data_IF_759846842323
#
_entry.id   IF_759846842323
#
_cell.length_a   1.000
_cell.length_b   1.000
_cell.length_c   1.000
_cell.angle_alpha   90.00
_cell.angle_beta   90.00
_cell.angle_gamma   90.00
#
_symmetry.space_group_name_H-M   'P 1'
#
loop_
_entity.id
_entity.type
_entity.pdbx_description
1 polymer ?
#
# COMPACT_ATOMS: atom_id res chain seq x y z
N UNK A 1 -9.54 17.37 -19.14
CA UNK A 1 -10.60 16.80 -18.52
C UNK A 1 -10.02 16.61 -17.48
N UNK A 2 -10.37 17.20 -16.00
CA UNK A 2 -9.97 17.34 -14.99
C UNK A 2 -9.48 16.31 -14.10
N UNK A 3 -9.78 14.91 -14.70
CA UNK A 3 -9.81 13.09 -14.12
C UNK A 3 -9.16 13.03 -15.71
N UNK A 4 -7.48 12.59 -15.28
CA UNK A 4 -6.94 11.19 -16.70
C UNK A 4 -6.59 10.12 -15.64
N UNK A 5 -7.15 8.71 -16.16
CA UNK A 5 -6.56 7.83 -15.57
C UNK A 5 -6.10 6.75 -16.65
N UNK A 6 -4.71 6.48 -16.68
CA UNK A 6 -4.40 5.46 -18.10
C UNK A 6 -3.21 4.42 -17.34
N UNK A 7 -2.74 3.42 -17.91
CA UNK A 7 -2.40 2.13 -17.53
C UNK A 7 -0.80 2.29 -17.86
N UNK A 8 0.09 1.78 -17.16
CA UNK A 8 1.77 1.55 -17.19
C UNK A 8 1.75 0.20 -17.40
N UNK A 9 2.61 -0.26 -17.75
CA UNK A 9 3.00 -1.69 -18.04
C UNK A 9 3.76 -1.98 -16.91
N UNK A 10 4.78 -1.26 -16.30
CA UNK A 10 5.77 -1.22 -15.61
C UNK A 10 5.84 -0.09 -14.21
N UNK A 11 6.17 -0.34 -13.14
CA UNK A 11 6.32 0.99 -12.06
C UNK A 11 7.95 2.06 -13.06
N UNK A 12 8.38 2.04 -14.04
CA UNK A 12 9.91 2.56 -13.88
C UNK A 12 9.02 3.63 -15.92
N UNK A 13 8.11 2.84 -16.16
CA UNK A 13 7.56 4.12 -16.94
C UNK A 13 6.45 5.11 -16.37
N UNK A 14 5.97 5.53 -15.21
CA UNK A 14 6.05 6.37 -14.69
C UNK A 14 7.11 7.57 -14.41
N UNK A 15 8.14 7.42 -14.47
CA UNK A 15 9.17 8.12 -14.45
C UNK A 15 9.19 9.32 -15.31
N UNK A 16 9.25 8.82 -16.34
CA UNK A 16 8.90 10.30 -17.78
C UNK A 16 7.80 11.06 -17.17
N UNK A 17 6.50 10.63 -17.29
CA UNK A 17 5.34 11.24 -16.43
C UNK A 17 5.60 12.24 -15.51
N UNK A 18 6.23 11.93 -14.13
CA UNK A 18 6.53 12.25 -12.88
C UNK A 18 7.39 13.03 -13.26
N UNK A 19 8.79 13.04 -14.30
CA UNK A 19 9.36 14.48 -14.44
C UNK A 19 8.81 15.12 -15.39
N UNK A 20 7.72 15.02 -16.60
CA UNK A 20 6.72 16.14 -17.01
C UNK A 20 5.99 16.83 -16.32
N UNK A 21 5.38 16.06 -15.25
CA UNK A 21 4.48 16.71 -14.35
C UNK A 21 5.46 17.97 -13.13
N UNK A 22 6.40 17.66 -13.25
CA UNK A 22 7.71 18.58 -12.14
C UNK A 22 8.39 19.36 -12.64
N UNK A 23 8.16 19.33 -14.36
CA UNK A 23 8.43 20.23 -15.29
C UNK A 23 7.59 21.51 -15.21
N UNK A 24 6.64 21.86 -15.22
CA UNK A 24 5.53 22.45 -15.22
C UNK A 24 5.77 23.87 -14.10
N UNK A 25 5.60 25.00 -14.77
CA UNK A 25 6.05 25.74 -13.71
C UNK A 25 4.75 26.19 -12.40
N UNK A 26 5.64 26.05 -11.36
CA UNK A 26 4.65 26.56 -10.16
C UNK A 26 5.39 27.52 -9.38
N UNK A 27 4.84 28.12 -8.84
CA UNK A 27 5.26 29.01 -7.91
C UNK A 27 6.47 28.39 -6.41
N UNK A 28 7.10 29.17 -5.90
CA UNK A 28 8.73 28.68 -5.05
C UNK A 28 8.02 28.12 -3.87
N UNK A 29 6.49 28.42 -3.12
CA UNK A 29 6.17 27.75 -2.25
C UNK A 29 5.20 26.69 -2.86
N UNK A 30 4.84 26.80 -3.68
CA UNK A 30 3.72 25.89 -4.01
C UNK A 30 4.10 24.22 -3.67
N UNK A 31 4.30 23.14 -2.99
CA UNK A 31 4.52 21.72 -3.33
C UNK A 31 3.76 21.18 -4.71
N UNK A 32 4.33 19.66 -5.01
CA UNK A 32 3.87 19.44 -5.65
C UNK A 32 3.16 17.84 -4.81
N UNK A 33 1.86 17.57 -5.45
CA UNK A 33 1.33 16.83 -4.63
C UNK A 33 1.21 15.31 -5.49
N UNK A 34 2.58 13.76 -5.12
CA UNK A 34 2.34 12.93 -5.44
C UNK A 34 1.65 11.63 -4.70
N UNK A 35 1.05 11.03 -4.96
CA UNK A 35 0.11 9.79 -4.45
C UNK A 35 0.87 8.69 -5.21
N UNK A 36 1.79 7.97 -3.84
CA UNK A 36 2.38 6.49 -4.37
C UNK A 36 2.42 5.52 -3.20
N UNK A 37 2.03 4.43 -3.43
CA UNK A 37 1.70 3.45 -3.03
C UNK A 37 2.75 2.79 -1.61
N UNK A 38 3.85 2.93 -1.73
CA UNK A 38 4.72 2.99 -0.22
C UNK A 38 5.71 3.71 -0.43
N UNK A 39 6.41 3.69 1.22
CA UNK A 39 7.92 4.52 1.29
C UNK A 39 9.02 4.04 0.52
N UNK A 40 9.24 2.85 0.30
CA UNK A 40 10.04 2.21 -0.81
C UNK A 40 9.72 2.75 -2.06
N UNK A 41 9.01 2.56 -3.03
CA UNK A 41 8.20 3.21 -4.23
C UNK A 41 8.66 4.76 -4.00
N UNK A 42 8.61 5.92 -3.07
CA UNK A 42 8.56 6.59 -2.36
C UNK A 42 10.62 7.43 -2.42
N UNK A 43 11.04 6.36 -1.88
CA UNK A 43 12.36 6.51 -1.61
C UNK A 43 13.29 6.25 -3.68
N UNK A 44 12.75 5.11 -4.13
CA UNK A 44 12.86 4.85 -5.27
C UNK A 44 12.54 6.04 -6.46
N UNK A 45 11.51 6.25 -6.13
CA UNK A 45 11.02 7.32 -7.54
C UNK A 45 12.15 8.81 -7.23
N UNK A 46 11.97 9.39 -5.71
CA UNK A 46 12.64 10.42 -5.34
C UNK A 46 13.98 10.32 -6.24
N UNK A 47 15.16 8.90 -6.03
CA UNK A 47 16.19 8.77 -6.56
C UNK A 47 15.94 8.69 -8.20
N UNK A 48 15.27 7.93 -8.88
CA UNK A 48 15.16 8.61 -10.50
C UNK A 48 14.83 9.39 -11.07
N UNK A 49 14.07 10.06 -10.10
CA UNK A 49 13.92 11.92 -10.34
C UNK A 49 14.84 12.76 -10.11
N UNK A 50 15.60 12.36 -9.33
CA UNK A 50 16.79 13.67 -8.68
C UNK A 50 17.91 13.63 -9.85
N UNK A 51 18.17 12.18 -10.31
CA UNK A 51 18.95 11.53 -11.47
C UNK A 51 18.59 12.34 -12.51
N UNK A 52 17.60 12.93 -12.83
CA UNK A 52 16.86 13.98 -14.09
C UNK A 52 16.74 14.84 -13.85
N UNK A 53 16.11 15.45 -12.75
CA UNK A 53 15.52 16.86 -12.29
C UNK A 53 16.61 17.77 -12.23
N UNK A 54 17.33 18.88 -12.73
CA UNK A 54 18.19 19.79 -11.99
C UNK A 54 19.33 19.40 -12.50
N UNK A 55 19.62 18.33 -13.07
CA UNK A 55 21.27 17.01 -13.52
C UNK A 55 21.68 18.23 -14.49
N UNK A 56 22.85 18.74 -14.31
CA UNK A 56 23.98 19.67 -15.40
C UNK A 56 24.05 18.41 -16.32
N UNK A 57 23.91 17.53 -16.50
CA UNK A 57 23.89 16.52 -17.66
C UNK A 57 23.53 15.17 -17.43
N UNK A 58 22.72 14.62 -17.97
CA UNK A 58 21.43 13.56 -18.06
C UNK A 58 22.50 12.13 -17.44
N UNK A 59 23.96 12.44 -17.50
CA UNK A 59 24.95 11.24 -17.23
C UNK A 59 25.73 11.61 -15.84
N UNK A 60 25.45 12.62 -14.96
CA UNK A 60 26.24 12.99 -14.24
C UNK A 60 25.44 12.74 -13.12
N UNK A 61 23.44 12.76 -13.05
CA UNK A 61 22.69 12.48 -12.11
C UNK A 61 22.60 13.82 -11.04
N UNK A 62 23.07 14.75 -11.02
CA UNK A 62 23.67 15.53 -9.82
C UNK A 62 22.22 16.35 -9.41
N UNK A 63 21.02 15.62 -9.53
CA UNK A 63 20.06 16.82 -9.96
C UNK A 63 19.74 16.82 -8.26
N UNK A 64 18.84 17.37 -8.55
CA UNK A 64 17.77 17.51 -7.04
C UNK A 64 16.23 17.17 -7.10
N UNK A 65 15.37 16.56 -6.63
CA UNK A 65 14.07 16.60 -6.48
C UNK A 65 13.98 17.67 -4.77
N UNK A 66 12.96 18.75 -4.95
CA UNK A 66 12.54 19.62 -3.67
C UNK A 66 11.46 20.17 -3.93
N UNK A 67 10.47 19.94 -2.51
CA UNK A 67 8.75 20.61 -3.27
C UNK A 67 7.95 19.88 -3.54
N UNK A 68 8.15 18.36 -3.36
CA UNK A 68 7.18 17.42 -3.42
C UNK A 68 7.05 16.57 -2.21
N UNK A 69 5.68 16.68 -2.07
CA UNK A 69 4.59 16.54 -0.95
C UNK A 69 4.09 14.89 -1.58
N UNK A 70 5.06 14.19 -0.72
CA UNK A 70 4.38 12.29 -1.04
C UNK A 70 3.31 12.11 0.19
N UNK A 71 2.56 11.89 -0.47
CA UNK A 71 1.27 11.28 0.12
C UNK A 71 1.16 10.09 -0.27
N UNK A 72 0.03 8.85 0.52
CA UNK A 72 0.35 7.51 0.34
C UNK A 72 -1.68 7.80 -0.11
N UNK A 73 -2.21 6.28 -0.42
CA UNK A 73 -3.37 5.90 -1.13
C UNK A 73 -4.28 6.23 0.06
N UNK A 74 -3.74 6.08 1.55
CA UNK A 74 -4.91 6.11 2.49
C UNK A 74 -4.81 7.63 2.75
N UNK A 75 -4.23 8.64 2.69
CA UNK A 75 -4.34 10.08 2.71
C UNK A 75 -4.57 10.86 1.62
N UNK A 76 -5.61 10.42 0.26
CA UNK A 76 -6.07 10.78 -0.89
C UNK A 76 -7.30 11.56 -0.08
N UNK A 77 -7.74 11.02 1.13
CA UNK A 77 -9.50 11.79 1.43
C UNK A 77 -8.56 13.28 2.41
N UNK A 78 -7.32 13.49 2.75
CA UNK A 78 -6.90 14.71 2.75
C UNK A 78 -7.10 15.49 1.53
N UNK A 79 -6.99 15.36 0.57
CA UNK A 79 -6.76 16.34 -0.49
C UNK A 79 -8.04 17.03 -1.07
N UNK A 80 -8.94 16.45 -0.43
CA UNK A 80 -10.72 17.06 -1.00
C UNK A 80 -11.13 18.28 0.33
N UNK A 81 -9.96 18.87 1.19
CA UNK A 81 -10.19 20.05 2.20
C UNK A 81 -10.72 19.39 3.64
N UNK A 82 -9.80 20.27 4.95
CA UNK A 82 -10.94 20.22 6.03
C UNK A 82 -10.78 19.44 7.22
N UNK A 83 -9.35 18.44 8.04
CA UNK A 83 -9.64 19.25 8.59
C UNK A 83 -7.96 18.37 9.53
N UNK A 84 -7.55 19.05 10.49
CA UNK A 84 -5.99 18.47 11.20
C UNK A 84 -6.03 16.54 11.52
N UNK A 85 -4.88 16.09 10.52
CA UNK A 85 -5.10 14.70 10.98
C UNK A 85 -4.91 14.42 12.50
N UNK A 86 -3.48 15.11 12.60
CA UNK A 86 -3.20 15.05 14.31
C UNK A 86 -4.28 14.90 15.29
N UNK A 87 -5.52 16.05 14.81
CA UNK A 87 -6.47 15.69 16.21
C UNK A 87 -7.78 15.31 15.70
N UNK A 88 -7.99 14.62 14.54
CA UNK A 88 -9.10 13.75 13.79
C UNK A 88 -9.60 12.35 14.91
N UNK A 89 -10.93 12.77 15.49
CA UNK A 89 -11.37 11.77 16.52
C UNK A 89 -11.76 10.33 15.95
N UNK A 90 -12.15 10.16 14.71
CA UNK A 90 -11.93 9.27 13.99
C UNK A 90 -10.53 7.99 13.38
N UNK A 91 -9.18 8.90 14.27
CA UNK A 91 -8.05 7.87 13.92
C UNK A 91 -8.27 7.13 14.62
N UNK A 92 -7.80 5.81 14.46
CA UNK A 92 -7.99 4.34 15.07
C UNK A 92 -7.55 4.43 16.64
N UNK A 93 -6.32 5.88 17.07
CA UNK A 93 -6.07 5.46 18.43
C UNK A 93 -6.92 6.78 19.16
N UNK A 94 -7.71 7.58 18.53
CA UNK A 94 -8.59 8.26 19.24
C UNK A 94 -9.96 7.40 19.05
N UNK A 95 -10.21 7.04 18.45
CA UNK A 95 -11.85 6.05 17.93
C UNK A 95 -11.73 4.84 19.66
N UNK A 96 -10.27 3.86 19.72
CA UNK A 96 -10.55 3.19 20.44
C UNK A 96 -11.04 4.22 21.69
N UNK A 97 -10.63 5.04 22.32
CA UNK A 97 -10.95 5.58 23.38
C UNK A 97 -12.59 5.84 23.45
N UNK A 98 -12.82 6.60 22.40
CA UNK A 98 -14.85 6.82 22.24
C UNK A 98 -15.40 5.69 22.27
N UNK A 99 -14.54 4.64 21.99
CA UNK A 99 -15.16 2.95 21.88
C UNK A 99 -15.23 2.33 23.44
N UNK A 100 -14.17 2.56 23.94
CA UNK A 100 -13.35 2.11 24.95
C UNK A 100 -14.72 2.73 26.04
N UNK A 101 -15.15 4.00 26.13
CA UNK A 101 -15.71 4.66 26.83
C UNK A 101 -17.45 4.47 26.64
N UNK A 102 -18.04 4.03 25.41
CA UNK A 102 -18.85 3.26 25.37
C UNK A 102 -19.72 2.29 25.48
N UNK A 103 -18.67 1.49 25.71
CA UNK A 103 -18.72 -0.28 25.77
C UNK A 103 -18.84 -0.47 27.25
N UNK A 104 -17.86 0.40 27.90
CA UNK A 104 -17.62 0.10 29.70
C UNK A 104 -19.28 0.97 30.41
N UNK A 105 -19.13 2.15 29.98
CA UNK A 105 -20.90 2.63 30.30
C UNK A 105 -22.06 1.96 29.58
N UNK A 106 -21.81 0.37 29.07
CA UNK A 106 -23.35 -0.16 28.24
C UNK A 106 -23.08 -1.08 28.66
N UNK A 107 -23.83 -2.26 29.83
CA UNK A 107 -23.74 -3.60 29.43
C UNK A 107 -24.23 -4.65 28.71
N UNK A 108 -24.85 -3.81 27.55
CA UNK A 108 -24.92 -5.07 26.74
C UNK A 108 -23.89 -5.21 26.02
N UNK A 109 -22.97 -4.71 25.70
CA UNK A 109 -21.43 -4.53 25.18
C UNK A 109 -20.42 -5.65 25.87
N UNK A 110 -20.85 -6.49 27.19
CA UNK A 110 -19.94 -7.04 28.06
C UNK A 110 -19.22 -8.14 27.25
N UNK A 111 -20.09 -8.94 26.92
CA UNK A 111 -19.76 -10.05 26.03
C UNK A 111 -18.37 -9.80 25.09
N UNK A 112 -18.61 -8.32 23.99
CA UNK A 112 -17.65 -8.19 23.25
C UNK A 112 -16.19 -7.83 24.27
N UNK A 113 -15.95 -6.90 25.05
CA UNK A 113 -15.15 -6.78 26.76
C UNK A 113 -14.46 -8.71 27.02
N UNK A 114 -15.62 -9.38 27.37
CA UNK A 114 -15.15 -10.79 27.65
C UNK A 114 -14.63 -11.54 26.59
N UNK A 115 -14.65 -11.46 25.17
CA UNK A 115 -14.41 -11.81 24.29
C UNK A 115 -13.11 -11.80 23.89
N UNK A 116 -12.77 -10.59 24.03
CA UNK A 116 -11.26 -9.90 23.60
C UNK A 116 -10.25 -9.84 25.07
N UNK A 117 -10.88 -10.41 25.72
CA UNK A 117 -9.92 -10.51 27.12
C UNK A 117 -9.31 -9.29 27.70
N UNK A 118 -10.14 -8.82 27.46
CA UNK A 118 -10.35 -7.09 28.10
C UNK A 118 -11.13 -6.10 27.16
N UNK A 119 -11.57 -4.69 28.15
CA UNK A 119 -11.79 -3.68 27.16
C UNK A 119 -11.71 -3.13 26.89
N UNK A 120 -9.66 -2.68 26.87
CA UNK A 120 -9.07 -1.84 25.81
C UNK A 120 -8.84 -2.82 24.47
N UNK A 121 -8.79 -4.27 24.48
CA UNK A 121 -8.68 -4.94 23.63
C UNK A 121 -9.64 -5.08 22.57
N UNK A 122 -10.69 -4.87 23.63
CA UNK A 122 -12.41 -4.79 22.55
C UNK A 122 -12.41 -3.75 21.94
N UNK A 123 -12.32 -2.63 22.38
CA UNK A 123 -11.91 -1.31 22.22
C UNK A 123 -11.12 -0.87 21.03
N UNK A 124 -9.96 -2.05 20.49
CA UNK A 124 -8.75 -1.77 19.97
C UNK A 124 -9.64 -2.40 18.58
N UNK A 125 -9.71 -3.54 18.70
CA UNK A 125 -10.57 -4.27 17.37
C UNK A 125 -11.74 -3.96 17.19
N UNK A 126 -12.67 -2.97 18.00
CA UNK A 126 -13.59 -2.64 17.33
C UNK A 126 -13.51 -0.98 16.36
N UNK A 127 -12.74 -0.30 17.14
CA UNK A 127 -11.97 0.95 16.40
C UNK A 127 -11.22 0.53 14.99
N UNK A 128 -10.32 -1.12 15.15
CA UNK A 128 -9.70 -1.03 13.81
C UNK A 128 -10.50 -1.50 12.69
N UNK A 129 -11.94 -2.51 13.08
CA UNK A 129 -13.21 -2.56 12.76
C UNK A 129 -13.50 -1.41 11.90
N UNK A 130 -13.63 -0.46 12.62
CA UNK A 130 -14.96 0.88 12.10
C UNK A 130 -14.55 1.65 10.90
N UNK A 131 -12.88 1.83 11.29
CA UNK A 131 -11.98 2.52 10.23
C UNK A 131 -11.77 1.80 8.90
N UNK A 132 -11.88 0.30 9.49
CA UNK A 132 -12.00 -0.52 8.30
C UNK A 132 -13.04 -0.13 7.11
N UNK A 133 -14.33 -0.24 7.67
CA UNK A 133 -15.80 0.37 7.32
C UNK A 133 -15.80 1.37 6.58
N UNK A 134 -15.16 2.57 7.31
CA UNK A 134 -15.01 4.14 7.02
C UNK A 134 -14.44 3.93 5.16
N UNK A 135 -13.48 2.86 5.13
CA UNK A 135 -12.78 2.85 4.17
C UNK A 135 -12.90 1.53 3.00
N UNK A 136 -13.42 0.86 3.96
CA UNK A 136 -13.57 -0.76 2.41
C UNK A 136 -14.69 -0.75 1.89
N UNK A 137 -16.38 0.17 3.00
CA UNK A 137 -17.56 -0.18 2.88
C UNK A 137 -17.61 1.47 3.26
N UNK A 138 -17.84 2.36 2.14
CA UNK A 138 -17.87 3.81 2.59
C UNK A 138 -19.76 3.79 2.58
N UNK A 139 -19.95 3.17 1.53
CA UNK A 139 -21.89 2.88 1.41
C UNK A 139 -22.60 2.90 2.25
N UNK A 140 -22.25 1.78 2.97
CA UNK A 140 -22.24 0.95 4.82
C UNK A 140 -22.38 2.05 5.68
N UNK A 141 -21.36 2.68 5.62
CA UNK A 141 -21.76 4.09 7.03
C UNK A 141 -22.11 5.52 6.35
N UNK A 142 -22.46 5.56 5.61
CA UNK A 142 -23.22 6.72 4.68
C UNK A 142 -24.85 6.42 5.10
N UNK A 143 -25.56 5.04 4.67
CA UNK A 143 -26.32 4.20 4.86
C UNK A 143 -26.76 4.44 6.27
N UNK A 144 -25.81 4.23 7.70
CA UNK A 144 -25.69 4.50 8.78
C UNK A 144 -25.77 5.93 9.38
N UNK A 145 -25.63 6.72 9.16
CA UNK A 145 -25.69 8.02 9.44
C UNK A 145 -27.12 8.40 9.08
N UNK A 146 -27.60 7.84 7.49
CA UNK A 146 -29.11 8.34 7.76
C UNK A 146 -29.96 7.60 8.25
N UNK A 147 -29.13 6.55 9.52
CA UNK A 147 -30.41 5.79 9.98
C UNK A 147 -30.64 4.25 9.81
N UNK A 148 -30.29 3.86 7.88
CA UNK A 148 -30.06 2.43 7.89
C UNK A 148 -29.58 1.77 8.15
N UNK A 149 -30.26 0.47 9.01
CA UNK A 149 -28.95 -0.31 9.39
C UNK A 149 -28.80 -1.62 7.88
N UNK A 150 -28.12 -1.14 7.35
CA UNK A 150 -27.83 -1.25 5.90
C UNK A 150 -26.38 -2.33 5.99
N UNK A 151 -26.00 -3.19 4.92
CA UNK A 151 -24.66 -3.76 4.76
C UNK A 151 -24.65 -3.04 3.19
N UNK A 152 -23.40 -3.01 2.91
CA UNK A 152 -22.21 -2.08 1.87
C UNK A 152 -23.40 -2.59 0.28
N UNK A 153 -24.29 -1.58 -0.23
CA UNK A 153 -25.20 -1.93 -1.45
C UNK A 153 -24.21 -1.99 -2.38
N UNK A 154 -24.54 -2.93 -3.16
CA UNK A 154 -24.17 -4.00 -4.21
C UNK A 154 -24.67 -3.43 -5.65
N UNK A 155 -24.52 -3.21 -6.63
CA UNK A 155 -25.65 -2.30 -7.76
C UNK A 155 -26.75 -3.37 -8.17
N UNK A 156 -26.83 -4.51 -7.86
CA UNK A 156 -27.86 -5.52 -8.66
C UNK A 156 -28.83 -6.28 -8.21
N UNK A 157 -28.46 -6.24 -6.16
CA UNK A 157 -29.03 -6.44 -5.20
C UNK A 157 -30.21 -5.42 -4.49
N UNK A 158 -31.24 -5.58 -5.98
CA UNK A 158 -32.43 -4.89 -5.52
C UNK A 158 -33.42 -5.55 -4.96
N UNK A 159 -33.56 -4.95 -3.85
CA UNK A 159 -34.78 -5.11 -3.12
C UNK A 159 -35.95 -4.16 -2.68
N UNK A 160 -36.90 -4.19 -3.67
CA UNK A 160 -38.04 -3.16 -3.24
C UNK A 160 -38.40 -2.34 -4.18
N UNK A 161 -39.29 -1.99 -4.39
CA UNK A 161 -40.24 -1.27 -5.59
C UNK A 161 -39.67 0.36 -5.59
N UNK A 162 -38.63 0.87 -4.71
CA UNK A 162 -37.97 1.80 -4.93
C UNK A 162 -36.68 2.26 -5.18
N UNK A 163 -36.07 1.53 -6.01
CA UNK A 163 -34.73 1.44 -6.76
C UNK A 163 -33.45 1.76 -6.10
N UNK A 164 -33.41 1.14 -4.44
CA UNK A 164 -32.74 1.98 -3.08
C UNK A 164 -32.08 0.26 -3.34
N UNK A 165 -30.42 -0.06 -3.86
CA UNK A 165 -29.73 -0.88 -3.49
C UNK A 165 -29.63 -1.62 -1.88
N UNK A 166 -30.49 -1.68 -1.39
CA UNK A 166 -30.62 -1.74 0.17
C UNK A 166 -30.34 -3.35 0.92
N UNK A 167 -29.25 -3.99 1.01
CA UNK A 167 -28.91 -4.99 2.16
C UNK A 167 -29.51 -4.50 3.56
N UNK A 168 -30.16 -5.36 3.74
CA UNK A 168 -30.22 -5.10 5.43
C UNK A 168 -29.11 -5.38 6.11
N UNK A 169 -29.11 -5.34 7.28
CA UNK A 169 -27.66 -5.95 8.01
C UNK A 169 -28.43 -7.27 8.81
N UNK A 170 -27.75 -8.69 9.18
CA UNK A 170 -28.29 -9.59 9.80
C UNK A 170 -28.81 -8.74 11.36
N UNK A 171 -29.19 -10.14 11.79
CA UNK A 171 -30.05 -9.91 13.20
C UNK A 171 -28.15 -9.68 14.35
N UNK A 172 -27.44 -10.75 13.94
CA UNK A 172 -26.30 -10.94 14.64
C UNK A 172 -25.39 -9.68 14.16
N UNK A 173 -25.41 -9.03 12.86
CA UNK A 173 -24.63 -7.72 13.10
C UNK A 173 -25.27 -6.63 13.51
N UNK A 174 -26.29 -6.61 13.76
CA UNK A 174 -27.14 -5.28 14.24
C UNK A 174 -26.50 -4.57 14.99
N UNK A 175 -25.89 -5.49 16.21
CA UNK A 175 -25.20 -4.46 17.46
C UNK A 175 -23.83 -3.88 16.93
N UNK A 176 -23.51 -4.09 15.75
CA UNK A 176 -22.52 -3.16 15.27
C UNK A 176 -23.24 -1.74 14.80
N UNK A 177 -24.03 -1.57 13.95
CA UNK A 177 -24.92 -0.35 13.73
C UNK A 177 -25.28 0.40 14.96
N UNK A 178 -26.15 -0.04 15.79
CA UNK A 178 -26.11 0.41 16.95
C UNK A 178 -25.02 1.30 18.02
N UNK A 179 -24.01 0.02 17.98
CA UNK A 179 -22.60 0.46 18.43
C UNK A 179 -22.23 1.64 17.91
N UNK A 180 -22.01 1.44 16.70
CA UNK A 180 -21.38 3.00 15.73
C UNK A 180 -21.92 3.81 15.89
N UNK A 181 -23.32 4.09 15.96
CA UNK A 181 -24.43 5.30 16.77
C UNK A 181 -24.10 5.61 17.55
N UNK A 182 -23.72 4.87 18.49
CA UNK A 182 -23.44 5.19 19.59
C UNK A 182 -22.38 6.25 20.08
N UNK A 183 -21.39 5.57 19.24
CA UNK A 183 -19.90 6.38 18.86
C UNK A 183 -20.05 7.31 17.92
N UNK A 184 -21.06 7.56 17.11
CA UNK A 184 -20.96 8.42 15.98
C UNK A 184 -21.65 10.23 16.78
N UNK A 185 -22.47 9.34 17.80
CA UNK A 185 -23.33 10.27 18.63
C UNK A 185 -22.33 11.27 19.91
N UNK A 186 -21.61 10.28 20.04
CA UNK A 186 -20.27 10.74 21.21
C UNK A 186 -19.10 11.72 20.86
N UNK A 187 -18.65 11.41 19.69
CA UNK A 187 -17.83 11.83 18.39
C UNK A 187 -18.19 13.37 18.51
N UNK A 188 -19.72 13.09 18.12
CA UNK A 188 -20.43 14.45 17.56
C UNK A 188 -19.66 15.16 16.02
N UNK A 189 -19.11 14.18 15.18
CA UNK A 189 -18.31 15.00 14.26
C UNK A 189 -19.26 14.19 13.05
N UNK A 190 -19.36 14.71 11.71
CA UNK A 190 -19.38 14.16 10.69
C UNK A 190 -18.28 12.79 10.29
N UNK A 191 -18.63 11.09 10.34
CA UNK A 191 -17.64 10.37 9.86
C UNK A 191 -16.93 10.41 8.16
N UNK A 192 -16.20 9.85 8.14
CA UNK A 192 -14.82 10.23 7.43
C UNK A 192 -15.53 10.12 6.12
N UNK A 193 -16.62 9.13 5.75
CA UNK A 193 -17.28 9.26 4.28
C UNK A 193 -18.08 10.23 3.80
N UNK A 194 -18.97 10.72 4.99
CA UNK A 194 -19.73 11.85 4.77
C UNK A 194 -18.84 13.24 4.38
N UNK A 195 -17.83 13.48 5.69
CA UNK A 195 -16.63 14.49 5.05
C UNK A 195 -16.48 14.56 3.70
N UNK A 196 -15.79 13.65 3.52
CA UNK A 196 -15.31 13.47 1.93
C UNK A 196 -16.56 13.87 0.90
N UNK A 197 -17.87 13.40 1.30
CA UNK A 197 -18.79 13.84 -0.11
C UNK A 197 -19.27 15.34 0.18
N UNK A 198 -18.98 15.65 1.57
CA UNK A 198 -19.77 16.66 1.69
C UNK A 198 -18.52 18.03 1.94
N UNK A 199 -17.05 17.42 1.35
CA UNK A 199 -15.93 18.35 1.32
C UNK A 199 -16.20 19.68 0.19
N UNK A 200 -16.04 20.82 0.67
CA UNK A 200 -15.96 21.82 -0.39
C UNK A 200 -14.15 22.53 -0.56
N UNK A 201 -13.61 21.56 -0.78
CA UNK A 201 -11.77 22.37 -0.67
C UNK A 201 -11.64 22.85 0.59
N UNK A 202 -10.60 24.01 0.32
CA UNK A 202 -9.69 24.19 -0.79
C UNK A 202 -8.91 22.83 -1.40
N UNK A 203 -8.68 22.89 -2.52
CA UNK A 203 -8.18 21.52 -3.32
C UNK A 203 -6.56 21.86 -3.90
N UNK A 204 -5.77 20.94 -3.86
CA UNK A 204 -4.74 21.77 -4.87
C UNK A 204 -4.81 21.99 -6.48
N UNK A 205 -3.89 22.12 -6.82
CA UNK A 205 -3.88 23.10 -7.82
C UNK A 205 -3.80 21.57 -9.25
N UNK A 206 -2.84 20.73 -8.57
CA UNK A 206 -2.74 19.21 -9.21
C UNK A 206 -2.47 17.99 -8.48
N UNK A 207 -2.84 17.13 -8.89
CA UNK A 207 -2.05 15.55 -8.40
C UNK A 207 -1.99 14.80 -9.06
N UNK A 208 -1.25 14.29 -8.66
CA UNK A 208 -0.42 13.01 -9.66
C UNK A 208 -0.43 11.96 -9.07
N UNK A 209 -1.15 11.02 -9.19
CA UNK A 209 -1.40 9.25 -8.79
C UNK A 209 -0.18 8.57 -9.65
N UNK A 210 1.01 7.93 -9.06
CA UNK A 210 1.97 7.28 -9.15
C UNK A 210 2.19 5.63 -9.15
N UNK A 211 1.64 5.00 -9.97
CA UNK A 211 1.96 3.56 -9.72
C UNK A 211 1.09 3.07 -8.82
N UNK A 212 -0.34 3.12 -8.89
CA UNK A 212 -0.86 2.18 -7.87
C UNK A 212 -1.14 1.10 -8.78
N UNK A 213 -1.54 -0.18 -8.41
CA UNK A 213 -1.81 -1.31 -8.84
C UNK A 213 -3.31 -1.33 -9.03
N UNK A 214 -4.16 -0.45 -7.54
CA UNK A 214 -5.42 -0.69 -7.45
C UNK A 214 -6.23 0.57 -7.15
N UNK A 215 -7.54 1.06 -7.72
CA UNK A 215 -7.81 1.61 -6.90
C UNK A 215 -9.31 1.52 -6.10
N UNK A 216 -9.41 1.62 -4.89
CA UNK A 216 -10.67 1.09 -4.12
C UNK A 216 -11.91 2.31 -4.70
N UNK A 217 -13.21 1.71 -4.23
CA UNK A 217 -14.37 3.05 -5.08
C UNK A 217 -14.01 3.73 -4.29
N UNK A 218 -14.43 4.13 -2.72
CA UNK A 218 -13.63 5.32 -2.34
C UNK A 218 -12.84 6.23 -2.74
N UNK A 219 -11.03 5.58 -3.20
CA UNK A 219 -10.52 6.48 -3.86
C UNK A 219 -10.89 7.25 -5.08
N UNK A 220 -11.59 5.89 -6.17
CA UNK A 220 -12.31 6.65 -7.50
C UNK A 220 -13.36 8.16 -7.12
N UNK A 221 -13.91 7.70 -6.04
CA UNK A 221 -15.10 9.08 -5.59
C UNK A 221 -14.36 9.93 -5.09
N UNK A 222 -13.29 9.78 -4.77
CA UNK A 222 -12.40 10.73 -4.05
C UNK A 222 -11.88 11.77 -4.94
N UNK A 223 -11.02 11.20 -6.41
CA UNK A 223 -10.42 11.56 -7.18
C UNK A 223 -10.96 12.56 -8.00
N UNK A 224 -12.57 11.71 -8.12
CA UNK A 224 -14.00 12.52 -8.85
C UNK A 224 -13.83 13.88 -8.44
N UNK A 225 -14.08 13.88 -6.93
CA UNK A 225 -14.67 14.86 -6.01
C UNK A 225 -13.31 15.79 -6.67
N UNK A 226 -11.90 15.56 -6.29
CA UNK A 226 -10.78 16.34 -6.26
C UNK A 226 -11.09 17.46 -7.63
N UNK A 227 -11.38 15.96 -8.91
CA UNK A 227 -11.53 17.05 -10.38
C UNK A 227 -12.28 17.81 -10.11
N UNK A 228 -13.67 17.97 -9.49
CA UNK A 228 -14.84 18.87 -9.45
C UNK A 228 -14.53 20.10 -8.67
N UNK A 229 -13.65 19.84 -7.66
CA UNK A 229 -13.86 21.16 -6.43
C UNK A 229 -12.67 22.00 -7.38
N UNK A 230 -12.66 23.02 -7.07
CA UNK A 230 -11.98 24.41 -7.02
C UNK A 230 -10.87 24.81 -6.18
N UNK A 231 -9.77 24.66 -6.45
CA UNK A 231 -8.57 25.46 -5.40
C UNK A 231 -8.53 26.95 -5.40
N UNK A 232 -7.25 27.52 -4.63
CA UNK A 232 -7.69 28.65 -3.99
C UNK A 232 -7.67 29.62 -5.05
N UNK A 233 -7.23 29.18 -6.69
CA UNK A 233 -7.05 29.88 -8.02
C UNK A 233 -8.62 29.68 -8.17
N UNK A 234 -9.47 29.39 -8.09
CA UNK A 234 -10.86 29.22 -8.77
C UNK A 234 -10.89 28.07 -10.03
N UNK A 235 -9.37 27.66 -9.85
CA UNK A 235 -9.36 25.87 -11.34
C UNK A 235 -9.66 25.44 -10.45
N UNK A 236 -10.10 24.01 -11.55
CA UNK A 236 -10.68 22.53 -11.06
C UNK A 236 -9.29 21.84 -10.96
N UNK A 237 -8.95 21.15 -9.57
CA UNK A 237 -7.80 20.43 -9.62
C UNK A 237 -7.78 19.48 -11.07
N UNK A 238 -6.35 19.62 -11.45
CA UNK A 238 -5.86 19.06 -12.61
C UNK A 238 -5.54 17.43 -11.97
N UNK A 239 -6.24 16.24 -12.30
CA UNK A 239 -5.86 15.46 -11.50
C UNK A 239 -5.30 13.91 -12.58
N UNK A 240 -4.14 13.51 -12.33
CA UNK A 240 -3.38 12.34 -13.41
C UNK A 240 -3.51 10.96 -12.48
N UNK A 241 -3.49 9.60 -12.83
CA UNK A 241 -3.24 9.00 -12.25
C UNK A 241 -3.06 7.72 -13.71
N UNK A 242 -1.73 7.47 -12.85
CA UNK A 242 -1.18 6.52 -13.38
C UNK A 242 -1.24 4.57 -12.99
N UNK A 243 -2.11 4.16 -13.29
CA UNK A 243 -1.72 2.83 -12.85
C UNK A 243 -1.30 1.40 -13.38
N UNK A 244 -0.62 0.67 -12.67
CA UNK A 244 -0.03 -0.68 -12.81
C UNK A 244 -0.89 -1.54 -13.85
N UNK A 245 -0.84 -2.11 -15.03
CA UNK A 245 -1.63 -3.06 -15.72
C UNK A 245 -0.48 -3.84 -16.29
N UNK A 246 0.16 -4.84 -15.74
CA UNK A 246 1.22 -5.38 -16.74
C UNK A 246 0.82 -6.02 -18.26
N UNK A 247 -0.34 -6.22 -18.60
CA UNK A 247 -0.99 -7.00 -19.69
C UNK A 247 -1.65 -6.03 -20.54
N UNK A 248 -1.86 -5.15 -21.54
CA UNK A 248 -1.90 -4.43 -22.66
C UNK A 248 -3.17 -5.46 -23.24
N UNK A 249 -3.02 -6.77 -23.78
CA UNK A 249 -3.69 -7.47 -23.90
C UNK A 249 -4.64 -7.98 -23.21
N UNK A 250 -4.77 -8.29 -22.25
CA UNK A 250 -5.58 -8.28 -21.06
C UNK A 250 -6.69 -7.62 -20.62
N UNK A 251 -6.19 -6.41 -20.42
CA UNK A 251 -6.70 -5.14 -20.29
C UNK A 251 -7.65 -4.69 -21.28
N UNK A 252 -7.91 -5.12 -23.15
CA UNK A 252 -8.39 -4.89 -24.25
C UNK A 252 -9.29 -6.23 -24.29
N UNK A 253 -8.90 -7.44 -23.54
CA UNK A 253 -10.22 -8.38 -23.58
C UNK A 253 -11.32 -8.11 -22.64
N UNK A 254 -10.75 -7.86 -21.50
CA UNK A 254 -11.74 -7.20 -19.80
C UNK A 254 -12.55 -6.29 -20.23
N UNK A 255 -12.17 -5.41 -21.16
CA UNK A 255 -12.83 -4.44 -21.12
C UNK A 255 -14.10 -4.65 -22.30
N UNK A 256 -13.77 -5.83 -22.64
CA UNK A 256 -15.34 -6.30 -23.93
C UNK A 256 -16.45 -6.74 -22.71
N UNK A 257 -16.02 -7.30 -21.23
CA UNK A 257 -16.76 -7.71 -20.46
C UNK A 257 -16.90 -6.62 -19.01
N UNK A 258 -16.88 -5.37 -19.20
CA UNK A 258 -17.15 -4.22 -18.21
C UNK A 258 -18.57 -5.16 -18.14
N UNK A 259 -18.63 -4.37 -16.65
CA UNK A 259 -20.25 -4.66 -15.93
C UNK A 259 -20.95 -3.49 -16.64
N UNK A 260 -21.94 -2.97 -16.17
CA UNK A 260 -22.96 -2.62 -16.53
C UNK A 260 -22.48 -0.90 -15.29
N UNK A 261 -23.07 -0.04 -15.91
CA UNK A 261 -22.77 1.48 -15.46
C UNK A 261 -23.29 1.46 -13.59
N UNK A 262 -22.65 1.89 -12.84
CA UNK A 262 -22.95 1.32 -11.24
C UNK A 262 -22.21 2.70 -10.57
N UNK A 263 -22.76 4.04 -11.06
CA UNK A 263 -21.76 5.02 -10.06
C UNK A 263 -21.91 5.40 -8.42
N UNK A 264 -21.02 4.92 -7.58
CA UNK A 264 -21.32 5.17 -6.35
C UNK A 264 -21.34 3.75 -5.64
N UNK A 265 -21.55 2.35 -6.48
CA UNK A 265 -21.99 1.45 -5.72
C UNK A 265 -20.65 0.59 -6.47
N UNK A 266 -20.48 -0.87 -5.72
CA UNK A 266 -19.62 -1.69 -6.19
C UNK A 266 -20.07 -2.64 -7.10
N UNK A 267 -19.49 -2.92 -8.51
CA UNK A 267 -20.36 -4.10 -9.12
C UNK A 267 -20.35 -5.34 -8.49
N UNK A 268 -21.29 -6.33 -9.45
CA UNK A 268 -21.39 -7.68 -8.84
C UNK A 268 -19.88 -8.56 -8.99
N UNK A 269 -19.41 -9.29 -8.12
CA UNK A 269 -18.73 -9.88 -8.86
C UNK A 269 -18.41 -10.85 -9.46
N UNK A 270 -18.01 -10.83 -10.50
CA UNK A 270 -17.99 -11.81 -11.72
C UNK A 270 -16.91 -12.95 -11.55
N UNK A 271 -17.88 -14.13 -11.91
CA UNK A 271 -16.66 -15.25 -11.66
C UNK A 271 -15.68 -15.67 -12.84
N UNK A 272 -14.37 -15.64 -12.44
CA UNK A 272 -13.61 -15.49 -13.72
C UNK A 272 -13.61 -17.17 -14.67
N UNK A 273 -13.77 -17.31 -15.56
CA UNK A 273 -13.70 -18.48 -16.40
C UNK A 273 -12.08 -18.16 -16.79
N UNK A 274 -10.79 -19.14 -16.18
CA UNK A 274 -9.76 -18.84 -16.62
C UNK A 274 -9.59 -19.62 -17.41
N UNK A 275 -10.21 -20.21 -18.95
CA UNK A 275 -10.18 -20.81 -19.66
C UNK A 275 -10.61 -19.79 -20.94
N UNK A 276 -11.32 -19.20 -20.84
CA UNK A 276 -11.50 -17.48 -21.61
C UNK A 276 -10.20 -16.47 -21.73
N UNK A 277 -9.83 -16.29 -20.77
CA UNK A 277 -9.11 -15.12 -19.94
C UNK A 277 -8.14 -14.64 -20.37
N UNK A 278 -7.00 -15.79 -21.22
CA UNK A 278 -6.08 -16.12 -21.35
C UNK A 278 -5.09 -17.61 -20.56
N UNK A 279 -3.93 -17.31 -20.74
CA UNK A 279 -3.39 -17.98 -19.45
C UNK A 279 -3.60 -18.22 -18.00
N UNK A 280 -4.31 -19.37 -17.52
CA UNK A 280 -4.83 -19.07 -16.54
C UNK A 280 -3.80 -18.55 -14.92
N UNK A 281 -2.14 -19.01 -15.49
CA UNK A 281 -1.52 -18.46 -14.19
C UNK A 281 -1.28 -16.94 -14.19
N UNK A 282 -1.32 -16.55 -15.51
CA UNK A 282 -1.31 -14.90 -15.56
C UNK A 282 -2.70 -14.24 -14.99
N UNK A 283 -3.96 -14.82 -15.98
CA UNK A 283 -4.97 -14.68 -14.80
C UNK A 283 -5.70 -14.55 -13.93
N UNK A 284 -4.81 -15.73 -13.03
CA UNK A 284 -4.63 -15.49 -11.48
C UNK A 284 -3.70 -14.76 -10.84
N UNK A 285 -2.66 -14.45 -11.53
CA UNK A 285 -1.62 -13.66 -11.15
C UNK A 285 -2.37 -12.11 -11.13
N UNK A 286 -3.27 -11.56 -11.74
CA UNK A 286 -3.59 -10.40 -12.37
C UNK A 286 -5.01 -10.09 -11.85
N UNK A 287 -5.55 -10.99 -11.16
CA UNK A 287 -7.07 -10.82 -10.87
C UNK A 287 -7.29 -9.52 -9.85
N UNK A 288 -6.40 -9.25 -8.90
CA UNK A 288 -6.46 -8.01 -8.28
C UNK A 288 -6.60 -6.73 -9.18
N UNK A 289 -5.60 -6.73 -10.51
CA UNK A 289 -6.37 -5.91 -11.87
C UNK A 289 -7.20 -5.82 -12.12
N UNK A 290 -7.53 -6.84 -12.51
CA UNK A 290 -9.05 -7.17 -13.58
C UNK A 290 -10.15 -6.39 -12.47
N UNK A 291 -10.40 -7.13 -11.24
CA UNK A 291 -10.89 -6.71 -10.15
C UNK A 291 -10.98 -4.77 -10.35
N UNK A 292 -9.78 -4.24 -10.33
CA UNK A 292 -9.87 -2.68 -10.23
C UNK A 292 -10.27 -2.41 -11.63
N UNK A 293 -10.37 -3.43 -12.86
CA UNK A 293 -10.75 -2.74 -14.03
C UNK A 293 -12.24 -2.94 -14.00
N UNK A 294 -12.77 -3.60 -13.44
CA UNK A 294 -14.00 -4.02 -13.94
C UNK A 294 -15.00 -2.85 -12.79
N UNK A 295 -13.89 -2.44 -11.73
CA UNK A 295 -14.34 -1.45 -10.76
C UNK A 295 -14.45 -0.02 -11.63
N UNK A 296 -13.38 0.54 -12.18
CA UNK A 296 -13.60 1.83 -13.15
C UNK A 296 -14.43 1.62 -14.08
N UNK A 297 -14.47 0.37 -14.83
CA UNK A 297 -15.26 0.05 -15.52
C UNK A 297 -16.93 0.70 -15.25
N UNK A 298 -17.30 -0.17 -14.34
CA UNK A 298 -18.94 0.11 -13.38
C UNK A 298 -18.81 1.56 -13.16
N UNK A 299 -17.72 2.34 -13.17
CA UNK A 299 -17.98 3.61 -12.54
C UNK A 299 -17.30 4.83 -13.87
N UNK A 300 -17.72 4.23 -15.16
CA UNK A 300 -17.20 5.07 -16.13
C UNK A 300 -16.47 4.99 -16.89
N UNK A 301 -15.18 4.76 -16.16
CA UNK A 301 -13.58 4.95 -16.57
C UNK A 301 -13.04 3.16 -17.62
N UNK A 302 -12.64 3.49 -18.58
CA UNK A 302 -12.03 3.09 -19.48
C UNK A 302 -10.41 3.01 -19.66
N UNK A 303 -9.64 3.04 -18.90
CA UNK A 303 -8.01 3.77 -18.96
C UNK A 303 -7.74 2.65 -19.95
N UNK A 304 -6.89 3.37 -21.12
CA UNK A 304 -6.15 2.95 -22.09
C UNK A 304 -4.88 2.78 -21.62
N UNK A 305 -3.82 1.60 -22.13
CA UNK A 305 -2.50 1.90 -21.81
C UNK A 305 -1.50 3.30 -22.11
N UNK A 306 -0.99 3.90 -21.78
CA UNK A 306 -0.06 4.83 -22.25
C UNK A 306 0.89 3.85 -24.02
N UNK A 307 0.89 4.62 -24.94
CA UNK A 307 1.81 4.50 -25.92
C UNK A 307 3.38 4.48 -25.91
N UNK A 308 3.59 3.40 -24.57
CA UNK A 308 5.10 3.44 -24.78
C UNK A 308 6.10 3.82 -26.06
N UNK A 309 6.80 4.41 -25.77
CA UNK A 309 7.95 4.86 -26.77
C UNK A 309 9.04 3.67 -26.82
N UNK A 310 8.70 2.27 -26.91
CA UNK A 310 9.68 1.21 -26.98
C UNK A 310 10.80 1.56 -26.65
N UNK A 311 11.47 2.24 -25.56
CA UNK A 311 13.01 1.90 -25.61
C UNK A 311 13.30 0.47 -26.28
N UNK A 312 14.25 0.99 -27.40
CA UNK A 312 15.21 -0.07 -28.47
C UNK A 312 15.90 -0.96 -27.06
N UNK A 313 14.96 -1.89 -26.73
CA UNK A 313 16.05 -2.81 -26.17
C UNK A 313 16.29 -4.06 -26.33
N UNK A 314 17.52 -3.82 -27.77
CA UNK A 314 17.60 -5.09 -28.66
C UNK A 314 17.14 -6.01 -28.83
N UNK A 315 16.98 -7.26 -30.14
CA UNK A 315 17.15 -8.23 -30.14
C UNK A 315 17.89 -8.94 -29.97
N UNK A 316 18.57 -9.25 -28.30
CA UNK A 316 18.87 -10.12 -27.82
C UNK A 316 18.41 -10.87 -28.01
N UNK A 317 18.84 -12.65 -27.79
CA UNK A 317 18.23 -13.50 -27.40
C UNK A 317 17.81 -13.80 -25.98
N UNK A 318 16.54 -14.00 -25.97
CA UNK A 318 16.08 -13.49 -24.51
C UNK A 318 15.99 -14.60 -23.49
N UNK A 319 16.31 -14.34 -22.75
CA UNK A 319 16.19 -15.14 -20.95
C UNK A 319 15.31 -15.73 -21.05
N UNK A 320 15.38 -16.66 -19.87
CA UNK A 320 13.98 -17.49 -19.29
C UNK A 320 12.89 -16.32 -18.85
N UNK A 321 13.44 -15.22 -18.03
CA UNK A 321 13.17 -13.95 -16.86
C UNK A 321 12.21 -13.71 -18.09
N UNK A 322 13.05 -12.84 -19.88
CA UNK A 322 12.30 -12.10 -20.39
C UNK A 322 11.56 -12.82 -21.05
N UNK A 323 11.13 -13.76 -21.10
CA UNK A 323 10.29 -14.67 -21.88
C UNK A 323 9.11 -15.21 -21.10
N UNK A 324 9.14 -15.03 -19.37
CA UNK A 324 8.10 -15.11 -19.06
C UNK A 324 7.48 -13.57 -18.38
N UNK A 325 7.78 -12.26 -18.49
CA UNK A 325 7.64 -10.90 -19.00
C UNK A 325 7.00 -10.64 -19.66
N UNK A 326 7.26 -11.41 -21.29
CA UNK A 326 7.02 -11.49 -22.52
C UNK A 326 5.35 -12.07 -22.15
N UNK A 327 5.38 -12.89 -21.71
CA UNK A 327 4.21 -14.08 -21.41
C UNK A 327 3.32 -13.25 -20.53
N UNK A 328 3.74 -12.81 -19.13
CA UNK A 328 2.70 -11.44 -18.51
C UNK A 328 2.39 -10.63 -19.75
N UNK A 329 3.11 -10.22 -20.33
CA UNK A 329 2.83 -8.82 -21.03
C UNK A 329 1.22 -9.36 -22.25
N UNK A 330 1.76 -10.14 -22.45
CA UNK A 330 1.08 -10.79 -23.97
C UNK A 330 -0.39 -11.66 -23.46
N UNK A 331 -0.09 -11.83 -22.17
CA UNK A 331 -1.15 -12.66 -21.32
C UNK A 331 -1.75 -13.81 -22.09
N UNK A 332 -1.05 -14.59 -22.44
CA UNK A 332 -0.89 -15.63 -23.24
C UNK A 332 0.94 -16.58 -23.42
N UNK A 333 0.64 -17.50 -23.41
CA UNK A 333 1.71 -18.37 -23.71
C UNK A 333 2.20 -18.52 -25.09
N UNK A 334 3.20 -17.80 -25.43
CA UNK A 334 3.90 -18.14 -27.18
C UNK A 334 3.96 -19.58 -27.14
N UNK A 335 3.55 -19.90 -28.13
CA UNK A 335 3.93 -21.64 -28.85
C UNK A 335 5.86 -21.39 -29.17
N UNK A 336 6.06 -20.49 -29.42
CA UNK A 336 7.60 -20.21 -29.71
C UNK A 336 8.54 -19.64 -28.69
N UNK A 337 8.21 -19.75 -27.74
CA UNK A 337 9.24 -19.82 -26.36
C UNK A 337 9.96 -20.68 -26.19
N UNK A 338 10.34 -21.53 -26.94
CA UNK A 338 11.71 -22.61 -26.67
C UNK A 338 12.67 -22.07 -25.74
N UNK A 339 13.03 -21.23 -24.85
CA UNK A 339 13.77 -20.41 -24.02
C UNK A 339 14.96 -21.51 -23.95
N UNK A 340 16.35 -21.58 -23.81
CA UNK A 340 17.02 -22.18 -23.66
C UNK A 340 17.17 -21.74 -22.05
N UNK A 341 17.45 -22.84 -20.95
CA UNK A 341 17.60 -22.91 -19.69
C UNK A 341 18.80 -21.49 -19.11
N UNK A 342 18.86 -20.97 -18.76
CA UNK A 342 19.62 -19.53 -18.69
C UNK A 342 19.97 -19.54 -16.94
N UNK A 343 20.46 -18.33 -16.19
CA UNK A 343 20.49 -18.14 -14.81
C UNK A 343 20.22 -17.05 -14.80
N UNK A 344 18.81 -16.71 -15.60
CA UNK A 344 18.37 -15.31 -15.07
C UNK A 344 17.02 -15.68 -13.95
N UNK A 345 16.53 -17.40 -14.10
CA UNK A 345 15.70 -17.52 -13.06
C UNK A 345 16.23 -18.68 -12.36
N UNK A 346 16.53 -18.82 -11.48
CA UNK A 346 17.39 -20.33 -10.35
C UNK A 346 15.95 -20.51 -9.52
N UNK A 347 15.96 -21.54 -9.08
CA UNK A 347 14.99 -22.07 -8.10
C UNK A 347 15.70 -22.95 -6.96
N UNK A 348 16.36 -22.58 -5.68
CA UNK A 348 16.83 -23.26 -4.93
C UNK A 348 16.23 -23.68 -4.25
N UNK A 349 16.47 -25.27 -3.77
CA UNK A 349 15.92 -26.07 -2.68
C UNK A 349 17.00 -26.51 -1.34
N UNK A 350 16.22 -25.44 -0.41
CA UNK A 350 17.33 -25.68 0.86
C UNK A 350 16.62 -26.54 1.99
N UNK A 351 17.47 -26.75 3.31
CA UNK A 351 16.90 -27.58 4.44
C UNK A 351 16.36 -26.34 5.81
N UNK A 352 17.33 -25.58 5.46
CA UNK A 352 16.39 -24.49 6.74
C UNK A 352 17.06 -22.71 6.52
N UNK A 353 16.27 -21.72 7.31
CA UNK A 353 16.29 -20.37 7.22
C UNK A 353 17.83 -19.80 6.93
N UNK A 354 18.61 -21.08 7.94
CA UNK A 354 20.37 -20.66 7.77
C UNK A 354 21.05 -21.02 6.68
N UNK A 355 20.27 -22.60 6.21
CA UNK A 355 21.13 -22.80 4.75
C UNK A 355 20.69 -21.60 3.96
N UNK A 356 19.19 -21.12 3.52
CA UNK A 356 18.85 -20.09 2.71
C UNK A 356 19.75 -19.16 2.60
N UNK A 357 20.29 -18.29 3.89
CA UNK A 357 21.00 -17.91 4.24
C UNK A 357 22.23 -17.43 3.31
N UNK A 358 22.83 -18.55 3.70
CA UNK A 358 24.53 -19.25 2.85
C UNK A 358 24.13 -18.77 1.53
N UNK A 359 23.20 -20.00 0.98
CA UNK A 359 23.06 -19.94 -0.42
C UNK A 359 22.42 -18.68 -1.23
N UNK A 360 21.80 -17.77 -0.54
CA UNK A 360 21.36 -16.44 -1.11
C UNK A 360 22.93 -15.35 -0.84
N UNK A 361 23.60 -15.64 -0.14
CA UNK A 361 24.96 -14.73 -0.40
C UNK A 361 25.87 -15.29 -1.21
N UNK A 362 25.86 -16.81 -1.15
CA UNK A 362 26.61 -17.13 -2.22
C UNK A 362 26.07 -17.18 -3.74
N UNK A 363 24.90 -17.25 -4.20
CA UNK A 363 24.11 -16.86 -5.38
C UNK A 363 24.67 -15.22 -5.74
N UNK A 364 24.85 -14.62 -4.44
CA UNK A 364 25.21 -13.17 -4.48
C UNK A 364 26.58 -12.73 -5.17
N UNK A 365 27.11 -13.30 -4.21
CA UNK A 365 28.89 -13.57 -4.74
C UNK A 365 28.91 -13.96 -6.33
N UNK A 366 28.42 -15.25 -6.73
CA UNK A 366 28.34 -15.68 -8.18
C UNK A 366 28.03 -14.52 -8.95
N UNK A 367 26.40 -13.71 -8.91
CA UNK A 367 25.86 -12.92 -9.61
C UNK A 367 26.70 -11.44 -9.83
N UNK A 368 27.83 -11.31 -8.66
CA UNK A 368 28.47 -9.99 -8.49
C UNK A 368 30.02 -10.25 -9.74
N UNK A 369 30.29 -11.61 -9.68
CA UNK A 369 31.16 -11.89 -10.44
C UNK A 369 30.86 -11.94 -11.86
N UNK A 370 29.69 -12.37 -12.16
CA UNK A 370 29.54 -12.94 -13.62
C UNK A 370 28.73 -11.31 -14.52
N UNK A 371 28.16 -10.07 -13.49
CA UNK A 371 27.44 -9.25 -14.00
C UNK A 371 28.66 -7.72 -13.24
N UNK A 372 29.50 -7.54 -14.06
CA UNK A 372 30.31 -6.10 -14.31
C UNK A 372 29.56 -5.27 -13.29
N UNK A 373 28.08 -4.91 -13.81
CA UNK A 373 27.21 -3.68 -13.65
C UNK A 373 26.17 -3.57 -12.39
N UNK A 374 26.23 -5.16 -11.97
CA UNK A 374 25.39 -5.36 -10.27
C UNK A 374 25.79 -4.57 -9.36
N UNK A 375 25.35 -3.42 -8.97
CA UNK A 375 25.78 -2.81 -7.87
C UNK A 375 24.66 -3.57 -6.41
N UNK A 376 25.04 -3.55 -5.45
CA UNK A 376 24.06 -4.04 -4.18
C UNK A 376 22.90 -3.72 -3.82
N UNK A 377 22.43 -2.02 -4.22
CA UNK A 377 21.25 -1.37 -4.18
C UNK A 377 20.32 -2.01 -5.06
N UNK A 378 20.71 -2.63 -6.01
CA UNK A 378 19.92 -3.05 -7.33
C UNK A 378 19.65 -4.50 -6.76
N UNK A 379 19.81 -5.29 -5.21
CA UNK A 379 19.57 -5.89 -5.42
C UNK A 379 18.54 -6.09 -4.20
N UNK A 380 16.75 -6.98 -4.36
CA UNK A 380 15.89 -6.89 -3.02
C UNK A 380 15.93 -8.64 -2.22
N UNK A 381 16.16 -8.57 -1.54
CA UNK A 381 15.66 -10.04 -0.65
C UNK A 381 14.21 -9.81 0.06
N UNK A 382 12.79 -10.63 -0.79
CA UNK A 382 11.88 -10.35 0.30
C UNK A 382 11.59 -11.33 0.69
N UNK A 383 11.21 -11.49 1.82
CA UNK A 383 10.70 -13.01 2.61
C UNK A 383 9.14 -12.42 3.40
N UNK A 384 8.43 -13.30 3.46
CA UNK A 384 7.19 -13.33 3.69
C UNK A 384 7.51 -13.16 5.38
N UNK A 385 8.35 -13.38 6.06
CA UNK A 385 8.50 -13.45 7.79
C UNK A 385 9.93 -13.21 7.64
N UNK A 386 10.47 -11.89 7.45
CA UNK A 386 11.56 -11.15 7.42
C UNK A 386 12.20 -11.39 8.81
N UNK A 387 11.31 -10.89 9.85
CA UNK A 387 11.87 -11.17 11.07
C UNK A 387 12.38 -12.81 11.47
N UNK A 388 11.98 -13.70 10.61
CA UNK A 388 12.35 -15.19 11.41
C UNK A 388 13.79 -15.38 10.60
N UNK A 389 13.70 -14.81 9.70
CA UNK A 389 15.20 -14.96 8.35
C UNK A 389 16.13 -13.82 8.51
N UNK A 390 15.59 -12.98 9.16
CA UNK A 390 16.05 -11.71 10.01
C UNK A 390 18.25 -12.28 10.22
N UNK A 391 18.05 -12.67 11.35
CA UNK A 391 19.13 -13.17 12.13
C UNK A 391 20.19 -14.12 11.46
N UNK A 392 19.76 -14.74 10.66
CA UNK A 392 20.30 -15.66 9.93
C UNK A 392 21.31 -14.77 8.59
N UNK A 393 20.65 -14.04 8.35
CA UNK A 393 21.14 -12.91 6.84
C UNK A 393 22.27 -12.00 7.85
N UNK A 394 22.18 -11.99 9.09
CA UNK A 394 22.99 -10.71 9.49
C UNK A 394 24.15 -11.65 10.05
N UNK A 395 24.49 -12.89 10.50
CA UNK A 395 25.47 -14.20 10.87
C UNK A 395 26.05 -13.92 9.61
N UNK A 396 25.20 -14.21 8.65
CA UNK A 396 26.00 -14.48 7.17
C UNK A 396 26.14 -13.62 6.71
N UNK A 397 25.85 -12.16 6.53
CA UNK A 397 26.36 -11.26 5.92
C UNK A 397 27.52 -10.44 6.68
N UNK A 398 27.03 -10.90 7.89
CA UNK A 398 28.48 -9.88 9.02
C UNK A 398 30.26 -10.60 8.45
N UNK A 399 30.11 -12.24 7.56
CA UNK A 399 31.09 -12.78 7.29
C UNK A 399 32.13 -11.88 6.67
N UNK A 400 33.30 -11.34 7.06
CA UNK A 400 34.09 -10.55 6.19
C UNK A 400 35.13 -11.78 5.16
N UNK A 401 34.90 -11.31 4.08
CA UNK A 401 35.85 -12.10 2.79
C UNK A 401 37.31 -11.56 2.71
N UNK A 402 38.24 -12.75 2.70
CA UNK A 402 39.57 -12.31 2.43
C UNK A 402 39.82 -12.73 1.18
N UNK A 403 40.51 -11.90 0.42
CA UNK A 403 41.21 -12.85 -1.04
C UNK A 403 41.96 -11.42 -1.45
N UNK A 404 43.61 -12.26 -0.96
CA UNK A 404 44.73 -11.61 -0.93
C UNK A 404 44.80 -10.62 -0.13
N UNK A 405 45.02 -9.40 -0.49
CA UNK A 405 44.74 -7.74 0.72
C UNK A 405 43.53 -6.89 0.41
N UNK A 406 42.49 -7.51 0.05
CA UNK A 406 41.11 -7.04 -0.20
C UNK A 406 40.16 -7.89 1.15
N UNK A 407 40.08 -7.20 1.97
CA UNK A 407 38.38 -7.61 3.14
C UNK A 407 37.27 -7.08 2.35
N UNK A 408 36.56 -7.62 1.81
CA UNK A 408 35.44 -7.71 1.73
C UNK A 408 34.18 -7.78 2.47
N UNK A 409 33.13 -7.10 2.51
CA UNK A 409 32.19 -7.53 3.41
C UNK A 409 30.85 -7.26 2.63
N UNK A 410 30.19 -7.95 2.29
CA UNK A 410 28.60 -7.22 1.65
C UNK A 410 27.59 -6.89 2.59
N UNK A 411 27.39 -5.47 1.87
CA UNK A 411 25.95 -4.52 2.58
C UNK A 411 25.11 -5.09 2.67
N UNK A 412 24.44 -5.23 4.02
CA UNK A 412 22.86 -5.52 4.15
C UNK A 412 22.50 -4.60 4.92
N UNK A 413 21.20 -4.02 4.47
CA UNK A 413 20.04 -3.52 4.99
C UNK A 413 18.70 -4.21 5.20
N UNK A 414 18.45 -4.41 6.87
CA UNK A 414 17.19 -5.42 6.84
C UNK A 414 16.15 -4.39 6.83
N UNK A 415 15.13 -3.75 6.41
CA UNK A 415 13.92 -3.07 6.45
C UNK A 415 12.82 -3.68 7.27
N UNK A 416 11.59 -3.15 7.48
CA UNK A 416 10.28 -3.85 7.88
C UNK A 416 10.46 -4.44 9.29
N UNK A 417 11.60 -4.49 10.27
CA UNK A 417 11.53 -4.99 11.52
C UNK A 417 10.71 -3.82 12.82
N UNK A 418 10.14 -4.26 13.76
CA UNK A 418 9.61 -3.85 14.78
C UNK A 418 10.45 -2.68 15.83
N UNK A 419 9.94 -1.97 15.61
CA UNK A 419 10.97 -0.21 16.68
C UNK A 419 11.81 -1.03 17.97
N UNK A 420 10.43 -2.67 18.72
CA UNK A 420 10.87 -3.21 19.57
C UNK A 420 11.83 -4.06 19.32
N UNK A 421 12.30 -4.73 18.15
CA UNK A 421 12.92 -5.58 17.69
C UNK A 421 14.45 -5.07 17.50
N UNK A 422 14.52 -3.77 17.11
CA UNK A 422 15.57 -2.73 17.06
C UNK A 422 16.42 -2.13 17.68
N UNK A 423 15.82 -1.22 18.42
CA UNK A 423 15.44 -0.23 19.48
C UNK A 423 15.84 -1.14 21.25
N UNK A 424 17.33 -1.03 21.86
CA UNK A 424 17.44 -1.73 23.03
C UNK A 424 16.84 -0.91 24.11
N UNK A 425 16.64 0.91 24.10
CA UNK A 425 15.72 1.43 24.73
C UNK A 425 14.88 1.06 24.87
N UNK A 426 13.76 0.73 23.37
CA UNK A 426 12.35 0.15 23.95
C UNK A 426 11.98 -0.79 24.29
N UNK A 427 13.27 -2.19 24.72
CA UNK A 427 13.07 -3.09 25.01
C UNK A 427 13.09 -2.87 26.46
N UNK A 428 14.45 -2.20 26.55
CA UNK A 428 14.52 -1.45 28.40
C UNK A 428 12.82 -1.25 28.77
N UNK A 429 12.54 -0.59 28.12
CA UNK A 429 11.31 0.56 28.08
C UNK A 429 9.76 -0.64 28.85
N UNK A 430 10.20 -1.72 28.46
CA UNK A 430 8.94 -3.08 28.18
C UNK A 430 9.33 -3.54 29.37
N UNK A 431 10.37 -3.85 29.50
CA UNK A 431 11.51 -4.88 30.61
C UNK A 431 11.05 -4.30 32.07
N UNK A 432 11.13 -2.57 32.08
CA UNK A 432 10.37 -1.68 33.20
C UNK A 432 9.11 -1.78 33.30
N UNK A 433 8.42 -1.61 32.60
CA UNK A 433 7.33 -1.72 32.92
C UNK A 433 6.58 -3.26 33.32
N UNK A 434 7.21 -4.36 32.46
CA UNK A 434 6.76 -5.80 33.26
C UNK A 434 7.58 -5.67 34.48
N UNK A 435 8.55 -5.28 35.56
CA UNK A 435 8.90 -5.36 36.42
C UNK A 435 8.30 -4.33 37.23
N UNK A 436 7.76 -3.05 36.81
CA UNK A 436 6.64 -2.40 37.76
C UNK A 436 5.67 -3.02 37.73
N UNK A 437 4.63 -4.18 36.96
CA UNK A 437 3.66 -5.08 37.23
C UNK A 437 4.02 -6.31 37.52
N UNK A 438 5.22 -6.37 37.83
CA UNK A 438 5.57 -7.94 38.75
C UNK A 438 5.76 -7.79 40.15
N UNK A 439 6.53 -8.88 40.94
CA UNK A 439 6.56 -8.67 42.25
C UNK A 439 8.36 -8.47 42.62
N UNK A 440 8.85 -7.83 41.19
CA UNK A 440 10.17 -7.57 41.43
C UNK A 440 11.65 -8.50 42.02
N UNK A 441 10.95 -9.79 41.40
CA UNK A 441 11.73 -10.98 41.66
C UNK A 441 13.44 -10.45 41.18
N UNK A 442 14.24 -11.03 42.21
CA UNK A 442 15.26 -11.50 41.86
C UNK A 442 15.91 -11.26 40.62
N UNK A 443 15.00 -12.51 39.68
CA UNK A 443 15.69 -12.72 37.97
C UNK A 443 15.01 -11.56 37.18
N UNK A 444 13.85 -10.93 38.01
CA UNK A 444 13.22 -10.21 36.59
C UNK A 444 14.15 -8.68 37.00
N UNK A 445 14.81 -8.17 37.93
CA UNK A 445 15.29 -7.23 38.71
C UNK A 445 16.62 -7.09 37.79
N UNK A 446 17.49 -8.41 38.10
CA UNK A 446 18.48 -9.13 37.24
C UNK A 446 18.15 -8.59 35.62
N UNK A 447 17.22 -9.12 34.72
CA UNK A 447 16.96 -9.20 33.73
C UNK A 447 16.83 -7.76 32.88
N UNK A 448 16.80 -6.70 33.90
CA UNK A 448 16.27 -5.17 34.02
C UNK A 448 17.67 -4.53 34.55
N UNK A 449 18.61 -4.88 35.39
CA UNK A 449 19.66 -4.67 35.61
C UNK A 449 21.00 -4.73 34.41
N UNK A 450 21.03 -5.79 33.94
CA UNK A 450 21.90 -6.50 33.23
C UNK A 450 22.10 -5.77 31.83
N UNK A 451 21.04 -4.88 31.11
CA UNK A 451 20.64 -4.84 29.91
C UNK A 451 21.75 -3.11 29.71
N UNK A 452 22.53 -2.95 28.49
CA UNK A 452 23.96 -2.26 28.45
C UNK A 452 23.15 -0.73 28.71
N UNK A 453 22.37 -0.18 28.54
CA UNK A 453 21.65 1.00 28.48
C UNK A 453 21.32 1.18 30.35
N UNK A 454 21.67 0.47 30.80
CA UNK A 454 21.13 0.26 32.64
C UNK A 454 22.76 0.52 33.23
N UNK A 455 23.50 -0.99 32.56
CA UNK A 455 24.90 -0.86 33.09
C UNK A 455 25.39 0.58 32.34
N UNK A 456 25.30 1.23 31.25
CA UNK A 456 26.22 2.16 30.87
C UNK A 456 25.74 3.39 32.26
N UNK A 457 24.82 3.87 32.38
CA UNK A 457 23.93 4.65 33.20
C UNK A 457 24.83 4.83 34.38
N UNK A 458 24.86 3.32 35.23
CA UNK A 458 25.07 3.47 36.53
C UNK A 458 27.19 2.93 36.10
N UNK A 459 27.57 3.33 35.10
CA UNK A 459 29.18 2.62 35.10
C UNK A 459 29.66 1.41 35.20
N UNK A 460 28.18 0.66 35.29
CA UNK A 460 28.86 -0.80 35.60
C UNK A 460 29.56 -1.30 33.53
N UNK A 461 30.61 -2.55 33.82
CA UNK A 461 30.88 -2.89 32.12
C UNK A 461 30.24 -4.13 32.17
#
# INVERSE_FOLDING_TARGET
>A
MPLSIQYVTSLDAIVDEAVEYLSQPKDLFTSYKIVIPTIGARSWLADKLARRLGSTDSKLGDGIVAGVDFSYPGSLSQLVGSYEYENDPWSVQRLTFSVLDVIVQSPQYEWLIQQAGGPLLAARRIADRFDHYHFRRPGMILAWEDGKPALAPMAEEMNGADNEFIIPLSRSDRWQFDLWRLIRTAINQPSPPVRDRNAEGPVPSAVFIAGLEALSLQQTEVLKKLSSLKGENGECCDVRALLVHPSPSLQAQWEQMAPALTPGYLPKKQEIDSAQDGDPLVTSWLRGTQETQMLLASQGFFPKHMVQHESTVSKQSGSLLRSIQQTITAGSISTDTLCKADDSLLVHRCHDLSRQAEVIHDALLHSFKHHDNLAPHEILIVSPRISDLAPHLEAVFSRKLTEGNCTIELPLVIADRGIREVSDGAELLIALLKLIGSRCSVDDMLAVATRRLVQSHYGLD
#
